data_IF_098575460099
#
_entry.id   IF_098575460099
#
_cell.length_a   1.000
_cell.length_b   1.000
_cell.length_c   1.000
_cell.angle_alpha   90.00
_cell.angle_beta   90.00
_cell.angle_gamma   90.00
#
_symmetry.space_group_name_H-M   'P 1'
#
loop_
_entity.id
_entity.type
_entity.pdbx_description
1 polymer ?
#
# COMPACT_ATOMS: atom_id res chain seq x y z
N UNK A 1 -9.92 -14.15 0.12
CA UNK A 1 -9.42 -14.44 -1.19
C UNK A 1 -8.23 -14.29 -0.81
N UNK A 2 -6.92 -15.45 -1.09
CA UNK A 2 -5.39 -15.00 -1.27
C UNK A 2 -5.19 -15.02 -2.84
N UNK A 3 -4.40 -14.03 -3.23
CA UNK A 3 -4.58 -13.49 -4.76
C UNK A 3 -3.08 -13.47 -5.03
N UNK A 4 -2.55 -13.98 -5.64
CA UNK A 4 -0.37 -13.89 -6.45
C UNK A 4 -0.41 -12.18 -6.85
N UNK A 5 0.73 -12.23 -5.76
CA UNK A 5 1.44 -10.59 -5.64
C UNK A 5 3.11 -10.90 -6.43
N UNK A 6 2.68 -10.59 -8.03
CA UNK A 6 3.59 -10.54 -8.76
C UNK A 6 5.19 -9.92 -8.20
N UNK A 7 5.05 -8.63 -7.11
CA UNK A 7 6.16 -8.01 -6.64
C UNK A 7 6.54 -9.06 -5.76
N UNK A 8 5.91 -10.09 -4.77
CA UNK A 8 6.70 -11.05 -4.10
C UNK A 8 6.84 -12.51 -4.25
N UNK A 9 6.29 -12.55 -6.08
CA UNK A 9 6.03 -13.85 -6.22
C UNK A 9 5.84 -15.22 -5.50
N UNK A 10 4.56 -14.69 -4.79
CA UNK A 10 3.39 -15.50 -3.76
C UNK A 10 2.37 -15.08 -3.87
N UNK A 11 1.13 -16.15 -2.81
CA UNK A 11 0.19 -15.46 -3.14
C UNK A 11 -0.02 -15.05 -1.79
N UNK A 12 -1.01 -13.72 -1.46
CA UNK A 12 -1.18 -13.33 -0.14
C UNK A 12 -2.52 -13.39 0.17
N UNK A 13 -3.11 -12.95 1.32
CA UNK A 13 -4.50 -12.55 1.88
C UNK A 13 -4.32 -11.20 1.96
N UNK A 14 -5.12 -9.93 1.95
CA UNK A 14 -5.04 -8.97 2.28
C UNK A 14 -6.44 -8.42 2.81
N UNK A 15 -6.09 -8.08 4.12
CA UNK A 15 -7.46 -7.80 4.84
C UNK A 15 -7.91 -6.36 4.69
N UNK A 16 -7.66 -5.66 3.54
CA UNK A 16 -8.04 -4.00 3.81
C UNK A 16 -9.41 -3.60 2.66
N UNK A 17 -10.25 -2.97 3.34
CA UNK A 17 -11.47 -2.22 2.91
C UNK A 17 -11.27 -1.55 1.33
N UNK A 18 -9.96 -1.29 0.84
CA UNK A 18 -9.89 -1.05 -0.38
C UNK A 18 -9.44 -2.48 -0.92
N UNK A 19 -8.90 -2.78 -0.79
CA UNK A 19 -9.07 -4.11 -1.71
C UNK A 19 -10.26 -5.08 -1.64
N UNK A 20 -10.83 -5.04 -0.90
CA UNK A 20 -12.46 -5.89 -1.07
C UNK A 20 -13.20 -5.17 -2.10
N UNK A 21 -13.12 -3.34 -2.22
CA UNK A 21 -13.86 -2.48 -3.10
C UNK A 21 -13.46 -3.02 -4.50
N UNK A 22 -12.06 -2.74 -4.67
CA UNK A 22 -11.03 -2.92 -5.96
C UNK A 22 -11.39 -4.29 -6.60
N UNK A 23 -11.41 -5.45 -6.17
CA UNK A 23 -11.11 -6.63 -6.47
C UNK A 23 -12.26 -7.34 -7.39
N UNK A 24 -13.22 -6.74 -7.01
CA UNK A 24 -14.55 -7.15 -7.91
C UNK A 24 -14.64 -6.94 -8.97
N UNK A 25 -13.65 -5.84 -9.78
CA UNK A 25 -13.81 -5.21 -10.55
C UNK A 25 -13.34 -5.88 -11.79
N UNK A 26 -12.03 -5.94 -11.42
CA UNK A 26 -10.92 -6.63 -12.28
C UNK A 26 -11.40 -8.25 -12.23
N UNK A 27 -12.09 -8.78 -11.21
CA UNK A 27 -12.47 -10.38 -11.60
C UNK A 27 -13.78 -10.04 -12.47
N UNK A 28 -14.39 -9.28 -12.46
CA UNK A 28 -15.90 -9.60 -13.45
C UNK A 28 -15.11 -8.95 -14.76
N UNK A 29 -13.91 -7.89 -15.37
CA UNK A 29 -13.59 -7.56 -16.20
C UNK A 29 -12.71 -8.84 -17.15
N UNK A 30 -12.31 -9.54 -16.14
CA UNK A 30 -11.64 -11.27 -16.74
C UNK A 30 -12.64 -11.86 -17.31
N UNK A 31 -13.41 -12.03 -16.28
CA UNK A 31 -14.92 -12.87 -16.71
C UNK A 31 -15.71 -12.55 -17.92
N UNK A 32 -15.76 -11.22 -18.12
CA UNK A 32 -16.61 -10.64 -19.05
C UNK A 32 -15.55 -10.34 -20.73
N UNK A 33 -14.61 -10.65 -20.05
CA UNK A 33 -13.58 -10.62 -21.64
C UNK A 33 -13.09 -11.99 -22.11
N UNK A 34 -13.95 -13.48 -21.21
CA UNK A 34 -13.41 -14.77 -21.71
C UNK A 34 -11.86 -15.34 -21.08
N UNK A 35 -11.67 -14.22 -20.39
CA UNK A 35 -10.38 -14.15 -19.87
C UNK A 35 -8.62 -13.92 -20.80
N UNK A 36 -9.25 -13.01 -21.76
CA UNK A 36 -8.52 -12.43 -22.38
C UNK A 36 -7.88 -11.35 -21.93
N UNK A 37 -8.40 -10.50 -20.81
CA UNK A 37 -7.87 -9.79 -20.12
C UNK A 37 -6.75 -9.96 -18.95
N UNK A 38 -5.27 -9.82 -19.39
CA UNK A 38 -4.59 -9.59 -17.91
C UNK A 38 -4.63 -8.80 -17.21
N UNK A 39 -4.40 -9.10 -16.05
CA UNK A 39 -4.37 -8.68 -14.38
C UNK A 39 -3.66 -7.96 -14.28
N UNK A 40 -4.23 -6.45 -14.38
CA UNK A 40 -3.48 -5.16 -13.83
C UNK A 40 -2.43 -5.69 -12.61
N UNK A 41 -1.19 -4.79 -12.77
CA UNK A 41 -0.35 -5.15 -11.43
C UNK A 41 -0.99 -4.85 -10.60
N UNK A 42 -1.49 -5.38 -9.03
CA UNK A 42 -2.40 -4.49 -8.23
C UNK A 42 -1.43 -3.45 -7.45
N UNK A 43 -2.38 -2.58 -7.40
CA UNK A 43 -1.91 -1.58 -6.63
C UNK A 43 -1.29 -2.09 -5.15
N UNK A 44 0.17 -1.29 -4.47
CA UNK A 44 0.30 -1.13 -3.15
C UNK A 44 -0.83 -1.64 -2.52
N UNK A 45 -1.02 -2.36 -1.64
CA UNK A 45 -2.11 -2.58 -0.67
C UNK A 45 -2.39 -1.49 -0.06
N UNK A 46 -3.52 -0.89 0.48
CA UNK A 46 -3.66 0.33 1.28
C UNK A 46 -4.52 -0.09 2.32
N UNK A 47 -4.44 1.52 3.49
CA UNK A 47 -5.64 1.14 5.07
C UNK A 47 -5.11 2.16 5.49
N UNK A 48 -6.04 2.45 6.31
CA UNK A 48 -6.22 3.87 7.54
C UNK A 48 -6.96 3.68 8.29
N UNK A 49 -6.70 3.99 9.76
CA UNK A 49 -7.66 3.91 10.83
C UNK A 49 -7.23 5.25 11.53
N UNK A 50 -8.52 5.68 12.09
CA UNK A 50 -8.77 6.59 12.58
C UNK A 50 -8.42 6.28 14.08
N UNK A 51 -7.51 6.70 15.18
CA UNK A 51 -7.48 6.49 16.46
C UNK A 51 -7.40 7.15 17.85
N UNK A 52 -8.06 7.47 18.53
CA UNK A 52 -8.06 8.74 19.26
C UNK A 52 -7.32 10.18 19.17
N UNK A 53 -7.83 10.48 18.03
CA UNK A 53 -7.86 11.95 16.86
C UNK A 53 -6.71 11.94 15.88
N UNK A 54 -6.06 10.65 15.91
CA UNK A 54 -5.17 10.19 14.83
C UNK A 54 -5.19 9.77 13.48
N UNK A 55 -5.06 10.57 12.78
CA UNK A 55 -5.46 9.32 11.17
C UNK A 55 -4.20 9.00 10.86
N UNK A 56 -4.05 7.60 10.69
CA UNK A 56 -3.01 6.83 10.52
C UNK A 56 -3.78 6.05 9.20
N UNK A 57 -2.27 5.87 8.64
CA UNK A 57 -2.83 5.88 7.00
C UNK A 57 -1.14 4.98 6.68
N UNK A 58 -1.47 3.72 5.55
CA UNK A 58 -0.52 2.76 5.78
C UNK A 58 -0.28 2.52 4.07
N UNK A 59 0.44 1.91 3.76
CA UNK A 59 0.51 2.12 1.60
C UNK A 59 1.71 0.60 1.92
N UNK A 60 1.58 -0.09 1.01
CA UNK A 60 2.71 -1.23 0.39
C UNK A 60 2.43 -2.25 1.88
N UNK A 61 4.40 -2.74 1.34
CA UNK A 61 4.41 -3.95 2.52
C UNK A 61 5.57 -3.64 3.39
N UNK A 62 6.00 -3.88 4.59
CA UNK A 62 6.74 -3.84 5.52
C UNK A 62 7.68 -4.86 5.29
N UNK A 63 7.16 -5.72 5.43
CA UNK A 63 7.72 -6.84 5.62
C UNK A 63 8.66 -7.07 4.57
N UNK A 64 10.04 -7.05 4.89
CA UNK A 64 11.24 -7.35 4.22
C UNK A 64 12.29 -5.71 3.58
N UNK A 65 11.49 -4.82 4.43
CA UNK A 65 12.17 -3.67 4.67
C UNK A 65 13.41 -4.25 5.46
N UNK A 66 14.52 -3.48 4.88
CA UNK A 66 15.98 -3.06 5.94
C UNK A 66 16.19 -1.83 6.55
N UNK A 67 15.07 -0.85 6.20
CA UNK A 67 15.64 0.60 6.85
C UNK A 67 14.30 1.45 6.70
N UNK A 68 14.07 2.34 7.78
CA UNK A 68 13.21 3.08 7.60
C UNK A 68 13.61 4.24 8.27
N UNK A 69 13.12 5.52 7.57
CA UNK A 69 13.39 7.23 7.81
C UNK A 69 12.15 7.17 7.86
N UNK A 70 12.74 8.62 8.64
CA UNK A 70 10.99 9.55 8.94
C UNK A 70 11.86 10.82 8.00
N UNK A 71 10.45 10.53 7.29
CA UNK A 71 10.78 12.14 5.92
C UNK A 71 9.96 13.25 6.85
N UNK A 72 9.46 13.47 7.25
CA UNK A 72 8.60 14.65 8.13
C UNK A 72 8.01 14.02 9.49
N UNK A 73 8.31 15.24 10.33
CA UNK A 73 7.48 15.19 11.64
C UNK A 73 8.28 14.52 12.56
N UNK A 74 7.80 13.93 13.54
CA UNK A 74 8.35 13.12 14.73
C UNK A 74 7.19 12.22 15.67
N UNK A 75 7.72 10.83 15.97
CA UNK A 75 6.50 10.18 16.76
C UNK A 75 6.28 10.35 18.12
N UNK A 76 6.55 11.06 18.57
CA UNK A 76 6.18 12.13 20.12
C UNK A 76 5.23 13.42 19.44
N UNK A 77 5.05 13.53 18.62
CA UNK A 77 4.05 14.31 18.23
C UNK A 77 2.65 13.77 17.28
N UNK A 78 2.98 12.55 17.44
CA UNK A 78 1.77 11.80 16.90
C UNK A 78 1.37 12.32 15.42
N UNK A 79 2.25 13.23 14.43
CA UNK A 79 2.28 13.80 13.41
C UNK A 79 3.78 13.60 13.24
N UNK A 80 3.85 12.23 12.23
CA UNK A 80 4.80 11.76 11.41
C UNK A 80 4.67 11.06 9.92
N UNK A 81 5.70 10.80 9.04
CA UNK A 81 5.72 10.42 8.08
C UNK A 81 7.05 9.52 7.92
N UNK A 82 7.01 8.01 7.85
CA UNK A 82 7.75 7.26 8.20
C UNK A 82 7.70 6.52 6.50
N UNK A 83 8.89 6.01 6.07
CA UNK A 83 9.09 5.45 4.89
C UNK A 83 9.92 4.11 4.79
N UNK A 84 9.59 2.77 4.48
CA UNK A 84 10.24 1.59 4.72
C UNK A 84 10.78 1.55 3.41
N UNK A 85 12.07 0.91 3.27
CA UNK A 85 13.24 0.64 2.56
C UNK A 85 13.49 -0.34 2.18
N UNK A 86 13.48 -1.08 0.96
CA UNK A 86 14.43 -2.56 0.50
C UNK A 86 15.48 -1.99 0.05
N UNK A 87 17.26 -2.20 0.01
CA UNK A 87 17.87 -1.68 -0.38
C UNK A 87 17.64 -0.37 -1.10
N UNK A 88 17.53 0.70 -0.28
CA UNK A 88 17.12 2.03 -0.95
C UNK A 88 15.97 2.38 -1.24
N UNK A 89 15.30 1.39 -2.22
CA UNK A 89 13.85 1.08 -2.97
C UNK A 89 12.71 1.59 -1.37
N UNK A 90 11.81 2.54 -1.64
CA UNK A 90 10.60 2.54 -1.17
C UNK A 90 9.70 1.44 -1.28
N UNK A 91 9.29 0.77 0.08
CA UNK A 91 8.36 -0.60 -0.28
C UNK A 91 6.85 -0.32 0.66
N UNK A 92 6.87 0.88 1.45
CA UNK A 92 6.18 1.06 1.96
C UNK A 92 5.64 2.44 2.76
N UNK A 93 4.47 3.06 3.12
CA UNK A 93 4.40 4.00 3.63
C UNK A 93 3.93 3.89 4.79
N UNK A 94 4.21 5.12 5.87
CA UNK A 94 3.26 5.20 7.41
C UNK A 94 2.91 6.51 7.24
N UNK A 95 1.69 6.58 7.22
CA UNK A 95 1.70 8.48 7.65
C UNK A 95 0.85 8.61 9.13
N UNK A 96 1.05 9.14 10.11
CA UNK A 96 0.29 9.79 11.15
C UNK A 96 -0.08 11.30 11.20
N UNK A 97 -1.22 11.68 10.84
CA UNK A 97 -1.36 13.01 10.60
C UNK A 97 -1.04 13.93 9.73
N UNK A 98 -0.31 12.92 8.49
CA UNK A 98 0.29 13.64 7.15
C UNK A 98 -0.36 13.70 6.04
N UNK A 99 -1.39 13.53 5.80
CA UNK A 99 -2.23 12.95 4.92
C UNK A 99 -1.93 13.94 3.24
N UNK A 100 -1.31 15.02 3.24
CA UNK A 100 -0.74 15.39 1.93
C UNK A 100 0.27 14.61 1.34
N UNK A 101 1.40 14.88 2.15
CA UNK A 101 2.91 14.38 2.01
C UNK A 101 2.61 12.52 2.20
N UNK A 102 1.77 11.47 2.80
CA UNK A 102 1.28 10.18 2.27
C UNK A 102 0.77 10.15 1.05
N UNK A 103 -0.51 11.00 0.39
CA UNK A 103 -0.52 10.84 -1.11
C UNK A 103 0.64 10.97 -2.15
N UNK A 104 1.58 11.83 -1.52
CA UNK A 104 2.82 11.75 -2.69
C UNK A 104 3.41 10.60 -2.63
N UNK A 105 3.45 9.86 -1.36
CA UNK A 105 4.28 9.12 -1.40
C UNK A 105 3.78 7.41 -1.81
N UNK A 106 2.44 7.84 -1.69
CA UNK A 106 1.68 6.88 -2.04
C UNK A 106 1.73 6.55 -3.14
N UNK A 107 1.58 7.39 -4.39
CA UNK A 107 2.09 7.43 -5.39
C UNK A 107 3.49 7.15 -6.21
N UNK A 108 4.33 7.05 -5.59
CA UNK A 108 5.53 7.24 -5.78
C UNK A 108 5.76 5.28 -5.63
N UNK A 109 5.45 4.42 -4.33
CA UNK A 109 5.06 3.63 -4.54
C UNK A 109 4.17 2.72 -5.97
N UNK A 110 3.51 3.26 -6.36
CA UNK A 110 2.74 2.77 -7.22
C UNK A 110 3.15 3.15 -8.96
N UNK A 111 4.67 3.36 -8.71
CA UNK A 111 5.50 4.00 -9.89
C UNK A 111 6.70 2.88 -9.82
N UNK A 112 7.13 3.39 -8.89
CA UNK A 112 8.05 2.03 -8.50
C UNK A 112 8.08 0.54 -8.71
N UNK A 113 6.46 0.21 -9.48
CA UNK A 113 5.78 -1.27 -9.03
C UNK A 113 6.05 -2.16 -10.37
#
# INVERSE_FOLDING_TARGET
>A
ASWYDPRAGLHRRVEHWTGARERPDAAVAALLAGGAVEPSTPRPPYFWSDQYGVKIQFAGHAAGADSVTIEEGARDDRNVLAVYRRSGHPVAVLGMNQPRLFMRWRKQLAAAA
#
